data_IF_221995893790
#
_entry.id   IF_221995893790
#
_cell.length_a   1.000
_cell.length_b   1.000
_cell.length_c   1.000
_cell.angle_alpha   90.00
_cell.angle_beta   90.00
_cell.angle_gamma   90.00
#
_symmetry.space_group_name_H-M   'P 1'
#
loop_
_entity.id
_entity.type
_entity.pdbx_description
1 polymer ?
#
# COMPACT_ATOMS: atom_id res chain seq x y z
N UNK A 1 0.95 28.19 54.88
CA UNK A 1 1.07 28.08 53.42
C UNK A 1 2.56 26.87 53.65
N UNK A 2 1.71 25.57 53.62
CA UNK A 2 2.96 24.68 53.72
C UNK A 2 2.83 24.34 52.52
N UNK A 3 4.12 24.25 51.45
CA UNK A 3 4.79 24.29 50.05
C UNK A 3 4.83 22.42 49.95
N UNK A 4 3.78 21.80 49.24
CA UNK A 4 4.32 20.37 49.13
C UNK A 4 5.27 20.35 48.21
N UNK A 5 6.11 19.39 48.56
CA UNK A 5 7.20 19.46 47.16
C UNK A 5 6.87 18.58 45.86
N UNK A 6 7.19 18.88 45.12
CA UNK A 6 6.91 18.29 43.64
C UNK A 6 7.42 17.26 43.61
N UNK A 7 6.41 16.19 43.56
CA UNK A 7 6.07 14.65 43.37
C UNK A 7 7.19 14.69 41.79
N UNK A 8 8.72 14.03 41.84
CA UNK A 8 9.12 13.76 40.48
C UNK A 8 8.04 12.66 40.27
N UNK A 9 7.54 12.96 39.63
CA UNK A 9 7.14 11.33 38.27
C UNK A 9 8.21 10.86 37.20
N UNK A 10 8.18 9.37 38.32
CA UNK A 10 9.37 8.59 37.27
C UNK A 10 8.80 8.85 35.97
N UNK A 11 9.80 8.80 34.75
CA UNK A 11 9.86 8.95 33.20
C UNK A 11 10.47 7.06 33.28
N UNK A 12 9.29 6.43 33.48
CA UNK A 12 8.85 5.03 33.51
C UNK A 12 9.05 5.07 31.93
N UNK A 13 10.28 4.51 31.47
CA UNK A 13 9.95 4.06 30.01
C UNK A 13 8.99 4.10 29.20
N UNK A 14 9.08 5.12 28.43
CA UNK A 14 8.98 5.62 26.97
C UNK A 14 8.94 4.48 26.18
N UNK A 15 7.58 3.36 26.03
CA UNK A 15 8.27 2.37 25.21
C UNK A 15 8.56 2.71 23.70
N UNK A 16 9.47 3.27 23.14
CA UNK A 16 9.73 3.81 21.35
C UNK A 16 9.67 2.34 20.72
N UNK A 17 8.25 2.59 19.95
CA UNK A 17 7.89 1.79 19.01
C UNK A 17 9.20 2.05 17.80
N UNK A 18 9.37 0.41 17.51
CA UNK A 18 10.17 0.71 16.52
C UNK A 18 10.13 0.48 15.37
N UNK A 19 10.23 1.88 14.16
CA UNK A 19 9.52 1.09 13.00
C UNK A 19 10.77 1.05 11.65
N UNK A 20 10.73 0.29 10.99
CA UNK A 20 11.60 -0.55 10.09
C UNK A 20 11.44 -1.01 9.11
N UNK A 21 11.92 -0.97 7.84
CA UNK A 21 11.43 -1.41 6.71
C UNK A 21 12.41 -1.68 5.93
N UNK A 22 12.23 -2.91 5.52
CA UNK A 22 13.12 -3.42 4.40
C UNK A 22 13.06 -3.96 3.38
N UNK A 23 13.56 -3.97 2.11
CA UNK A 23 12.86 -4.10 0.55
C UNK A 23 13.70 -4.46 -0.03
N UNK A 24 13.38 -5.15 -1.30
CA UNK A 24 14.00 -5.63 -2.40
C UNK A 24 12.98 -5.54 -3.77
N UNK A 25 14.36 -4.90 -5.13
CA UNK A 25 13.17 -4.87 -6.12
C UNK A 25 13.84 -5.38 -6.97
N UNK A 26 13.38 -6.25 -8.57
CA UNK A 26 13.79 -6.90 -9.22
C UNK A 26 13.20 -6.27 -10.29
N UNK A 27 14.20 -5.73 -11.46
CA UNK A 27 13.44 -4.88 -12.46
C UNK A 27 13.42 -6.17 -13.55
N UNK A 28 12.56 -6.51 -14.47
CA UNK A 28 12.56 -7.44 -15.32
C UNK A 28 12.76 -7.07 -16.63
N UNK A 29 12.78 -5.87 -16.34
CA UNK A 29 13.55 -5.55 -18.04
C UNK A 29 14.59 -3.84 -18.03
N UNK A 30 15.78 -3.89 -18.98
CA UNK A 30 16.65 -2.39 -18.75
C UNK A 30 15.85 -1.57 -19.25
N UNK A 31 14.77 -1.75 -19.83
CA UNK A 31 13.74 -0.08 -20.15
C UNK A 31 12.87 -0.13 -18.63
N UNK A 32 12.85 -0.70 -18.02
CA UNK A 32 12.14 -0.50 -16.11
C UNK A 32 10.76 -0.19 -16.80
N UNK A 33 10.28 -1.12 -17.78
CA UNK A 33 8.33 -1.44 -17.82
C UNK A 33 8.02 -2.43 -17.06
N UNK A 34 8.51 -3.78 -16.24
CA UNK A 34 8.38 -4.04 -15.33
C UNK A 34 9.29 -4.50 -14.38
N UNK A 35 8.79 -4.75 -13.19
CA UNK A 35 9.52 -5.10 -12.07
C UNK A 35 8.87 -5.88 -10.85
N UNK A 36 9.79 -6.46 -9.63
CA UNK A 36 8.49 -7.50 -8.64
C UNK A 36 9.49 -6.85 -7.74
N UNK A 37 8.82 -6.28 -6.55
CA UNK A 37 9.13 -5.89 -5.10
C UNK A 37 8.74 -6.94 -4.01
N UNK A 38 9.53 -6.91 -2.73
CA UNK A 38 9.07 -7.17 -1.50
C UNK A 38 9.65 -6.32 -0.69
N UNK A 39 8.32 -6.27 0.43
CA UNK A 39 9.43 -5.12 1.18
C UNK A 39 8.41 -5.44 2.47
N UNK A 40 9.33 -5.67 3.80
CA UNK A 40 8.77 -5.87 5.24
C UNK A 40 8.88 -4.98 5.94
N UNK A 41 7.84 -4.31 6.50
CA UNK A 41 7.30 -2.88 7.68
C UNK A 41 7.10 -3.62 8.53
N UNK A 42 7.38 -2.96 9.49
CA UNK A 42 6.83 -3.00 11.00
C UNK A 42 7.13 -1.35 11.60
N UNK A 43 5.74 -1.09 12.05
CA UNK A 43 5.62 0.11 12.59
C UNK A 43 5.24 -0.36 14.08
N UNK A 44 5.55 0.63 14.87
CA UNK A 44 5.59 0.27 16.53
C UNK A 44 5.33 1.44 16.87
N UNK A 45 4.21 1.21 17.94
CA UNK A 45 3.31 2.76 18.62
C UNK A 45 3.12 2.17 20.03
N UNK A 46 3.35 2.84 21.46
CA UNK A 46 2.74 2.63 22.08
C UNK A 46 1.74 2.10 22.79
N UNK A 47 0.60 1.82 21.76
CA UNK A 47 -0.40 1.11 22.35
C UNK A 47 -0.79 0.15 21.59
N UNK A 48 0.46 -0.61 20.64
CA UNK A 48 0.23 -1.75 19.69
C UNK A 48 1.14 -1.27 18.46
N UNK A 49 1.39 -2.16 17.90
CA UNK A 49 2.44 -2.10 16.71
C UNK A 49 1.86 -3.84 15.79
N UNK A 50 2.12 -3.62 14.50
CA UNK A 50 2.12 -4.29 13.16
C UNK A 50 3.25 -5.04 12.56
N UNK A 51 3.45 -5.80 11.98
CA UNK A 51 4.43 -6.59 11.14
C UNK A 51 3.36 -6.81 9.79
N UNK A 52 3.98 -6.52 8.68
CA UNK A 52 3.44 -6.53 7.19
C UNK A 52 4.67 -6.66 6.47
N UNK A 53 4.06 -7.62 5.45
CA UNK A 53 4.61 -7.89 3.84
C UNK A 53 4.36 -7.45 2.95
N UNK A 54 4.63 -7.21 1.92
CA UNK A 54 3.92 -6.25 0.60
C UNK A 54 4.48 -7.16 -0.52
N UNK A 55 3.95 -7.33 -1.57
CA UNK A 55 4.54 -7.65 -2.84
C UNK A 55 3.94 -6.90 -3.86
N UNK A 56 5.28 -6.55 -4.64
CA UNK A 56 4.62 -5.55 -5.78
C UNK A 56 4.76 -6.36 -7.13
N UNK A 57 4.14 -5.91 -8.15
CA UNK A 57 4.73 -6.87 -9.43
C UNK A 57 4.12 -5.70 -10.20
N UNK A 58 4.95 -5.43 -11.24
CA UNK A 58 4.55 -4.43 -12.91
C UNK A 58 5.25 -5.56 -13.92
N UNK A 59 4.23 -5.92 -14.80
CA UNK A 59 4.63 -6.14 -16.21
C UNK A 59 3.93 -5.91 -17.19
N UNK A 60 4.78 -5.34 -18.04
CA UNK A 60 4.59 -5.17 -19.26
C UNK A 60 4.43 -6.11 -19.93
N UNK A 61 2.73 -6.12 -20.62
CA UNK A 61 2.55 -7.34 -21.16
C UNK A 61 2.25 -6.63 -22.67
N UNK A 62 2.25 -7.62 -23.58
CA UNK A 62 1.70 -7.13 -25.23
C UNK A 62 0.67 -6.51 -25.47
N UNK A 63 0.56 -5.34 -26.60
CA UNK A 63 -0.67 -5.21 -27.08
C UNK A 63 -0.91 -3.73 -26.18
N UNK A 64 0.20 -3.17 -26.07
CA UNK A 64 -0.36 -1.94 -25.25
C UNK A 64 -0.50 -1.62 -23.60
N UNK A 65 -0.72 -3.10 -23.06
CA UNK A 65 -1.42 -3.16 -22.05
C UNK A 65 -0.26 -3.16 -20.79
N UNK A 66 -0.12 -2.63 -19.61
CA UNK A 66 0.16 -2.51 -18.63
C UNK A 66 -0.56 -2.99 -17.37
N UNK A 67 0.21 -3.65 -16.73
CA UNK A 67 -0.56 -4.65 -15.49
C UNK A 67 0.32 -4.46 -14.44
N UNK A 68 -0.35 -4.29 -13.12
CA UNK A 68 0.53 -3.72 -11.45
C UNK A 68 -0.65 -4.47 -10.89
N UNK A 69 -0.08 -4.86 -9.91
CA UNK A 69 -0.44 -5.60 -8.51
C UNK A 69 0.44 -5.50 -7.07
N UNK A 70 0.00 -5.20 -6.16
CA UNK A 70 0.19 -5.09 -5.37
C UNK A 70 -0.53 -6.30 -4.32
N UNK A 71 0.10 -6.79 -3.10
CA UNK A 71 -0.37 -7.39 -2.23
C UNK A 71 0.46 -7.15 -0.87
N UNK A 72 -0.49 -7.11 0.59
CA UNK A 72 0.30 -6.48 1.53
C UNK A 72 -0.78 -7.44 2.77
N UNK A 73 0.07 -8.09 3.37
CA UNK A 73 -0.38 -8.96 4.44
C UNK A 73 0.13 -8.41 6.08
N UNK A 74 -0.89 -7.34 6.85
CA UNK A 74 -0.37 -7.17 7.98
C UNK A 74 -0.81 -7.54 9.15
N UNK A 75 -0.02 -8.22 10.03
CA UNK A 75 -0.01 -8.74 11.69
C UNK A 75 -0.36 -7.92 12.69
N UNK A 76 -0.99 -7.53 13.04
CA UNK A 76 -1.06 -6.65 14.38
C UNK A 76 -0.37 -7.68 15.27
N UNK A 77 0.49 -6.54 16.74
CA UNK A 77 0.83 -7.71 17.48
C UNK A 77 -0.13 -7.98 18.79
N UNK A 78 -0.70 -7.39 18.69
CA UNK A 78 -1.90 -8.15 19.89
C UNK A 78 -3.44 -8.16 19.39
N UNK A 79 -3.63 -9.51 19.10
CA UNK A 79 -5.15 -9.77 18.46
C UNK A 79 -6.36 -9.28 19.08
N UNK A 80 -5.79 -8.40 20.09
CA UNK A 80 -7.18 -7.41 20.33
C UNK A 80 -7.53 -5.67 19.78
N UNK A 81 -6.08 -5.68 18.93
CA UNK A 81 -6.38 -4.55 18.06
C UNK A 81 -7.23 -4.40 16.99
N UNK A 82 -7.73 -5.50 16.57
CA UNK A 82 -8.97 -5.53 15.92
C UNK A 82 -9.71 -6.65 15.06
N UNK A 83 -10.32 -6.69 14.37
CA UNK A 83 -10.71 -7.42 13.90
C UNK A 83 -9.91 -8.19 12.75
N UNK A 84 -10.01 -9.66 13.50
CA UNK A 84 -9.15 -10.49 12.41
C UNK A 84 -7.61 -10.82 13.32
N UNK A 85 -6.79 -12.08 12.58
CA UNK A 85 -5.45 -12.23 13.54
C UNK A 85 -4.55 -11.72 11.91
N UNK A 86 -4.85 -11.18 11.07
CA UNK A 86 -4.15 -10.72 9.65
C UNK A 86 -5.32 -10.04 8.98
N UNK A 87 -4.72 -9.30 8.37
CA UNK A 87 -5.05 -8.18 7.98
C UNK A 87 -4.69 -8.14 6.36
N UNK A 88 -5.29 -8.39 5.50
CA UNK A 88 -5.14 -8.37 3.97
C UNK A 88 -4.97 -7.44 2.91
N UNK A 89 -4.35 -6.81 2.43
CA UNK A 89 -4.95 -5.48 1.53
C UNK A 89 -4.29 -5.80 0.47
N UNK A 90 -5.07 -5.94 -0.98
CA UNK A 90 -4.46 -6.10 -2.38
C UNK A 90 -5.00 -5.19 -3.43
N UNK A 91 -4.22 -4.59 -4.38
CA UNK A 91 -4.57 -3.87 -5.63
C UNK A 91 -3.91 -4.50 -6.96
N UNK A 92 -4.84 -4.37 -7.78
CA UNK A 92 -4.99 -4.56 -9.20
C UNK A 92 -4.91 -3.90 -9.72
N UNK A 93 -4.52 -3.34 -11.22
CA UNK A 93 -4.48 -2.23 -11.76
C UNK A 93 -4.35 -2.32 -13.21
N UNK A 94 -5.14 -1.92 -14.28
CA UNK A 94 -4.22 -2.39 -15.76
C UNK A 94 -4.57 -1.13 -16.41
N UNK A 95 -4.09 -0.93 -17.65
CA UNK A 95 -4.09 0.24 -18.23
C UNK A 95 -3.52 -0.39 -20.03
N UNK A 96 -4.64 0.14 -20.96
CA UNK A 96 -4.44 0.04 -22.40
C UNK A 96 -4.38 0.99 -23.18
N UNK A 97 -3.96 1.11 -24.06
CA UNK A 97 -3.44 2.75 -24.47
C UNK A 97 -3.57 1.96 -26.36
N UNK A 98 -4.40 2.77 -27.29
CA UNK A 98 -3.93 1.97 -28.25
C UNK A 98 -5.27 3.00 -29.73
N UNK A 99 -3.90 3.83 -30.15
CA UNK A 99 -4.34 4.90 -31.13
C UNK A 99 -4.65 6.04 -30.33
N UNK A 100 -5.98 6.64 -30.57
CA UNK A 100 -6.43 7.44 -29.78
C UNK A 100 -7.06 7.29 -28.64
N UNK A 101 -7.21 5.73 -28.17
CA UNK A 101 -8.21 5.37 -26.91
C UNK A 101 -6.98 5.10 -25.77
N UNK A 102 -7.88 4.98 -24.83
CA UNK A 102 -6.90 4.81 -23.70
C UNK A 102 -8.08 4.61 -22.62
N UNK A 103 -7.70 3.30 -21.95
CA UNK A 103 -8.28 2.95 -20.62
C UNK A 103 -7.78 2.52 -19.23
N UNK A 104 -7.83 2.69 -18.40
CA UNK A 104 -7.35 2.35 -17.27
C UNK A 104 -8.75 1.90 -16.14
N UNK A 105 -7.87 0.18 -15.59
CA UNK A 105 -9.15 0.01 -14.34
C UNK A 105 -7.97 -0.68 -12.97
N UNK A 106 -8.49 0.14 -12.09
CA UNK A 106 -8.02 -0.42 -11.08
C UNK A 106 -8.94 -1.52 -10.29
N UNK A 107 -8.52 -2.03 -9.17
CA UNK A 107 -9.56 -2.72 -7.61
C UNK A 107 -8.76 -2.76 -7.20
N UNK A 108 -9.27 -2.42 -5.81
CA UNK A 108 -8.62 -2.87 -4.75
C UNK A 108 -9.97 -3.73 -3.73
N UNK A 109 -8.95 -4.47 -2.55
CA UNK A 109 -9.66 -5.47 -1.73
C UNK A 109 -8.61 -5.56 -0.87
N UNK A 110 -9.11 -5.28 0.65
CA UNK A 110 -9.03 -5.00 1.93
C UNK A 110 -9.67 -5.57 2.96
N UNK A 111 -9.19 -6.29 3.80
CA UNK A 111 -9.52 -6.09 5.62
C UNK A 111 -8.45 -5.50 6.35
N UNK A 112 -9.17 -5.00 8.05
CA UNK A 112 -8.21 -3.89 8.72
C UNK A 112 -8.89 -4.38 10.37
N UNK A 113 -8.40 -3.37 11.27
CA UNK A 113 -8.89 -3.71 12.49
C UNK A 113 -10.46 -3.54 12.39
N UNK A 114 -10.80 -2.11 11.85
CA UNK A 114 -12.40 -1.81 11.68
C UNK A 114 -13.21 -2.82 10.96
N UNK A 115 -12.74 -3.17 9.98
CA UNK A 115 -14.07 -3.92 8.68
C UNK A 115 -13.17 -5.16 8.41
N UNK A 116 -13.92 -6.65 8.21
CA UNK A 116 -13.36 -7.52 7.92
C UNK A 116 -13.50 -7.54 6.42
N UNK A 117 -13.63 -6.58 5.64
CA UNK A 117 -13.70 -6.57 4.20
C UNK A 117 -14.68 -5.53 3.79
N UNK A 118 -13.47 -4.95 2.72
CA UNK A 118 -13.93 -3.44 1.70
C UNK A 118 -13.32 -3.63 0.70
N UNK A 119 -13.85 -3.51 -0.62
CA UNK A 119 -13.77 -3.74 -2.19
C UNK A 119 -14.38 -2.08 -2.86
N UNK A 120 -13.00 -1.70 -3.56
CA UNK A 120 -13.11 -0.69 -3.95
C UNK A 120 -12.81 -1.07 -5.54
N UNK A 121 -13.94 -0.16 -6.40
CA UNK A 121 -13.01 -0.34 -7.90
C UNK A 121 -13.72 1.17 -8.91
N UNK A 122 -12.31 1.41 -9.86
CA UNK A 122 -12.60 2.57 -10.56
C UNK A 122 -12.11 1.94 -12.21
N UNK A 123 -13.07 2.57 -13.06
CA UNK A 123 -12.63 2.36 -14.03
C UNK A 123 -12.71 4.13 -15.15
N UNK A 124 -11.85 4.01 -15.62
CA UNK A 124 -11.63 5.61 -16.55
C UNK A 124 -11.23 4.66 -18.49
N UNK A 125 -11.87 5.78 -19.14
CA UNK A 125 -11.83 5.51 -20.54
C UNK A 125 -11.72 7.03 -21.08
N UNK A 126 -10.40 7.14 -21.65
CA UNK A 126 -10.57 8.17 -22.80
C UNK A 126 -10.31 8.15 -23.95
N UNK A 127 -10.41 9.20 -25.07
CA UNK A 127 -10.01 9.42 -26.56
C UNK A 127 -9.52 11.15 -26.30
N UNK A 128 -8.22 10.40 -27.62
CA UNK A 128 -7.72 11.99 -27.73
C UNK A 128 -8.53 12.87 -28.94
N UNK A 129 -8.61 13.66 -28.90
CA UNK A 129 -8.74 14.53 -30.11
C UNK A 129 -8.04 15.45 -31.20
N UNK A 130 -7.43 14.96 -31.72
CA UNK A 130 -6.60 15.65 -32.76
C UNK A 130 -7.64 16.71 -34.03
N UNK A 131 -7.41 18.38 -32.89
CA UNK A 131 -8.30 19.54 -33.29
C UNK A 131 -7.73 19.59 -34.77
N UNK A 132 -8.26 19.05 -36.10
CA UNK A 132 -7.63 19.62 -37.09
C UNK A 132 -7.28 21.21 -37.59
N UNK A 133 -5.75 20.95 -37.52
CA UNK A 133 -5.38 22.60 -38.13
C UNK A 133 -6.41 23.12 -39.03
N UNK A 134 -6.95 24.32 -39.02
CA UNK A 134 -7.54 24.78 -40.18
C UNK A 134 -6.21 25.41 -41.10
N UNK A 135 -6.80 25.14 -42.79
CA UNK A 135 -5.97 25.43 -43.59
C UNK A 135 -5.79 26.90 -43.70
#
# INVERSE_FOLDING_TARGET
LSSQPARAVPYDDVELGADLRVGADLRLDDKGRGSVGVELHREGAPDGGWTGARATARVPAPHDLTISAELELVVPDDPKMGTGTVWPWALLAAGWKHGPWEIAAAVEASASALESSRVDALVRVGRAWTLGGGS
#
